data_IF_499571246584
#
_entry.id   IF_499571246584
#
_cell.length_a   1.000
_cell.length_b   1.000
_cell.length_c   1.000
_cell.angle_alpha   90.00
_cell.angle_beta   90.00
_cell.angle_gamma   90.00
#
_symmetry.space_group_name_H-M   'P 1'
#
loop_
_entity.id
_entity.type
_entity.pdbx_description
1 polymer ?
#
# COMPACT_ATOMS: atom_id res chain seq x y z
N UNK A 1 31.64 -8.52 2.30
CA UNK A 1 30.60 -8.81 3.02
C UNK A 1 30.34 -8.32 4.51
N UNK A 2 31.11 -8.41 5.34
CA UNK A 2 29.93 -7.79 6.52
C UNK A 2 29.12 -6.28 6.54
N UNK A 3 30.27 -5.31 5.75
CA UNK A 3 29.34 -3.85 5.33
C UNK A 3 27.69 -4.12 4.51
N UNK A 4 27.69 -4.85 3.85
CA UNK A 4 27.10 -5.11 2.95
C UNK A 4 25.64 -5.75 3.90
N UNK A 5 26.13 -6.96 4.49
CA UNK A 5 25.50 -7.62 5.73
C UNK A 5 24.95 -6.22 6.59
N UNK A 6 25.89 -5.37 7.08
CA UNK A 6 25.28 -4.80 8.22
C UNK A 6 24.42 -3.37 7.82
N UNK A 7 24.32 -2.84 6.79
CA UNK A 7 23.46 -2.35 6.05
C UNK A 7 22.64 -2.24 5.63
N UNK A 8 22.26 -4.12 5.33
CA UNK A 8 20.98 -4.30 4.87
C UNK A 8 20.23 -4.91 6.16
N UNK A 9 20.63 -5.04 7.54
CA UNK A 9 20.27 -5.11 8.44
C UNK A 9 19.76 -4.25 9.12
N UNK A 10 20.76 -3.24 9.22
CA UNK A 10 20.28 -1.84 9.87
C UNK A 10 19.34 -0.87 8.81
N UNK A 11 19.16 -1.19 7.57
CA UNK A 11 17.98 -0.92 6.83
C UNK A 11 16.53 -1.16 7.28
N UNK A 12 16.64 -2.43 7.21
CA UNK A 12 15.80 -3.15 7.63
C UNK A 12 15.09 -2.95 9.29
N UNK A 13 16.16 -2.87 10.25
CA UNK A 13 15.80 -2.50 11.34
C UNK A 13 15.06 -0.91 11.22
N UNK A 14 15.55 0.35 10.58
CA UNK A 14 14.88 1.36 10.48
C UNK A 14 13.43 1.19 9.97
N UNK A 15 13.10 0.01 8.69
CA UNK A 15 12.07 0.25 8.13
C UNK A 15 10.79 -0.39 9.49
N UNK A 16 11.26 -1.13 10.00
CA UNK A 16 10.10 -1.71 10.94
C UNK A 16 10.40 -0.65 12.32
N UNK A 17 11.24 -0.01 12.66
CA UNK A 17 10.74 1.28 14.10
C UNK A 17 10.22 2.47 13.47
N UNK A 18 10.45 2.51 11.66
CA UNK A 18 9.79 3.87 11.49
C UNK A 18 8.73 4.33 11.82
N UNK A 19 7.37 3.44 11.47
CA UNK A 19 6.05 3.21 11.53
C UNK A 19 5.59 3.65 13.23
N UNK A 20 6.61 3.46 14.34
CA UNK A 20 6.63 3.74 15.41
C UNK A 20 6.84 5.64 15.66
N UNK A 21 8.31 5.79 14.89
CA UNK A 21 8.59 7.14 14.80
C UNK A 21 7.80 8.31 14.72
N UNK A 22 6.40 7.76 14.12
CA UNK A 22 5.53 8.93 13.49
C UNK A 22 5.36 9.66 12.21
N UNK A 23 6.19 8.38 11.55
CA UNK A 23 6.47 8.71 9.97
C UNK A 23 5.13 7.71 9.48
N UNK A 24 3.71 8.28 8.53
CA UNK A 24 2.49 7.86 8.45
C UNK A 24 3.15 6.90 6.76
N UNK A 25 3.56 6.14 7.08
CA UNK A 25 4.02 5.21 6.02
C UNK A 25 2.58 4.98 5.50
N UNK A 26 1.56 4.78 6.20
CA UNK A 26 0.56 4.30 5.63
C UNK A 26 0.19 5.00 4.59
N UNK A 27 -0.14 6.66 4.75
CA UNK A 27 -0.64 7.61 3.90
C UNK A 27 0.64 7.37 2.76
N UNK A 28 2.09 7.28 3.20
CA UNK A 28 2.98 7.46 1.85
C UNK A 28 2.89 6.16 0.96
N UNK A 29 2.98 4.98 1.51
CA UNK A 29 2.54 3.46 0.80
C UNK A 29 1.00 3.51 0.45
N UNK A 30 0.31 4.20 0.47
CA UNK A 30 -0.90 4.26 -0.33
C UNK A 30 -0.81 5.28 -1.40
N UNK A 31 -0.48 6.40 -1.17
CA UNK A 31 0.11 7.59 -2.23
C UNK A 31 1.15 6.73 -3.29
N UNK A 32 2.04 6.37 -2.71
CA UNK A 32 2.91 5.08 -3.53
C UNK A 32 2.14 4.11 -4.57
N UNK A 33 1.59 3.34 -3.62
CA UNK A 33 0.65 2.36 -4.13
C UNK A 33 -0.16 2.56 -5.16
N UNK A 34 -1.35 3.97 -5.33
CA UNK A 34 -1.99 4.36 -5.99
C UNK A 34 -1.15 4.74 -7.51
N UNK A 35 0.03 5.65 -7.58
CA UNK A 35 0.80 5.90 -8.56
C UNK A 35 1.60 4.69 -9.27
N UNK A 36 1.81 3.96 -8.43
CA UNK A 36 2.36 2.24 -9.04
C UNK A 36 1.46 1.24 -9.25
N UNK A 37 0.01 1.48 -9.19
CA UNK A 37 -1.16 0.96 -9.78
C UNK A 37 -1.68 1.77 -11.17
N UNK A 38 -1.42 3.24 -11.15
CA UNK A 38 -2.21 3.52 -12.71
C UNK A 38 -0.30 3.23 -13.56
N UNK A 39 0.39 3.30 -13.07
CA UNK A 39 2.04 3.15 -14.16
C UNK A 39 1.81 1.69 -14.64
N UNK A 40 1.35 0.52 -14.21
CA UNK A 40 1.27 -0.62 -13.71
C UNK A 40 0.04 -0.68 -14.70
N UNK A 41 -1.21 -0.16 -14.88
CA UNK A 41 -2.34 -0.42 -15.60
C UNK A 41 -1.98 0.27 -16.94
N UNK A 42 -1.51 1.55 -17.29
CA UNK A 42 -1.10 2.04 -18.41
C UNK A 42 -0.09 1.27 -19.35
N UNK A 43 1.10 0.61 -18.56
CA UNK A 43 2.17 -0.31 -18.67
C UNK A 43 1.18 -1.76 -20.10
N UNK A 44 0.22 -1.97 -19.03
CA UNK A 44 -0.63 -3.21 -19.70
C UNK A 44 -1.34 -2.99 -20.36
N UNK A 45 -2.07 -1.80 -20.64
CA UNK A 45 -3.16 -1.16 -21.31
C UNK A 45 -2.23 -0.91 -22.78
N UNK A 46 -1.28 -0.08 -23.17
CA UNK A 46 -0.02 -0.54 -23.97
C UNK A 46 0.02 -1.76 -24.85
N UNK A 47 0.62 -2.71 -23.85
CA UNK A 47 0.55 -4.16 -24.33
C UNK A 47 -0.49 -4.52 -25.07
N UNK A 48 -1.90 -4.44 -24.52
CA UNK A 48 -3.10 -4.75 -25.16
C UNK A 48 -3.56 -4.47 -26.33
N UNK A 49 -3.13 -3.34 -26.21
CA UNK A 49 -2.96 -1.96 -27.66
C UNK A 49 -2.67 -2.30 -28.57
N UNK A 50 -1.26 -2.66 -28.37
CA UNK A 50 0.17 -3.31 -29.62
C UNK A 50 -0.35 -4.84 -30.02
N UNK A 51 -1.55 -5.35 -29.92
CA UNK A 51 -1.82 -6.22 -30.36
C UNK A 51 -3.15 -6.74 -31.20
N UNK A 52 -2.97 -6.86 -32.67
CA UNK A 52 -4.04 -6.65 -33.52
C UNK A 52 -4.88 -7.80 -33.29
N UNK A 53 -6.38 -7.47 -33.11
CA UNK A 53 -7.38 -8.54 -33.53
C UNK A 53 -7.52 -9.20 -34.46
N UNK A 54 -7.31 -10.46 -34.95
CA UNK A 54 -8.03 -10.89 -36.12
C UNK A 54 -9.34 -11.34 -36.10
N UNK A 55 -10.13 -11.49 -34.80
CA UNK A 55 -11.26 -11.59 -34.63
C UNK A 55 -12.16 -10.35 -33.82
N UNK A 56 -13.61 -10.60 -34.10
CA UNK A 56 -14.29 -9.92 -33.46
C UNK A 56 -15.09 -9.64 -32.05
N UNK A 57 -14.41 -11.18 -31.44
CA UNK A 57 -14.10 -11.98 -30.00
C UNK A 57 -13.23 -11.29 -29.33
N UNK A 58 -12.25 -11.34 -29.93
CA UNK A 58 -10.73 -10.39 -29.50
C UNK A 58 -11.13 -8.73 -29.32
N UNK A 59 -11.53 -8.18 -30.50
CA UNK A 59 -12.05 -6.88 -30.47
C UNK A 59 -12.53 -6.27 -29.22
N UNK A 60 -13.65 -7.49 -29.10
CA UNK A 60 -14.72 -6.64 -28.13
C UNK A 60 -14.44 -6.96 -26.36
N UNK A 61 -13.65 -8.11 -26.52
CA UNK A 61 -12.58 -8.57 -24.92
C UNK A 61 -11.60 -7.87 -24.79
N UNK A 62 -11.02 -7.28 -25.97
CA UNK A 62 -9.82 -6.01 -25.58
C UNK A 62 -10.82 -4.99 -24.82
N UNK A 63 -11.53 -4.04 -25.46
CA UNK A 63 -12.66 -3.42 -24.67
C UNK A 63 -13.03 -2.89 -23.40
N UNK A 64 -13.30 -4.34 -23.08
CA UNK A 64 -13.93 -4.98 -21.69
C UNK A 64 -12.81 -5.37 -20.78
N UNK A 65 -11.38 -5.67 -21.06
CA UNK A 65 -10.95 -5.85 -20.12
C UNK A 65 -10.01 -3.76 -20.15
N UNK A 66 -9.88 -3.08 -20.90
CA UNK A 66 -9.61 -1.80 -21.10
C UNK A 66 -10.50 -0.92 -19.80
N UNK A 67 -11.57 -0.95 -20.27
CA UNK A 67 -12.72 -0.50 -19.60
C UNK A 67 -12.96 -0.88 -17.90
N UNK A 68 -12.16 -2.32 -17.71
CA UNK A 68 -12.44 -3.02 -16.48
C UNK A 68 -10.84 -2.48 -15.73
N UNK A 69 -9.87 -2.46 -16.95
CA UNK A 69 -8.94 -1.27 -16.03
C UNK A 69 -8.63 -0.22 -15.30
N UNK A 70 -9.60 0.84 -16.22
CA UNK A 70 -9.84 2.14 -16.28
C UNK A 70 -10.82 2.38 -15.35
N UNK A 71 -11.68 1.71 -14.80
CA UNK A 71 -12.60 1.53 -13.34
C UNK A 71 -11.79 1.89 -12.52
N UNK A 72 -12.22 3.20 -11.83
CA UNK A 72 -11.84 3.60 -9.95
C UNK A 72 -12.69 2.18 -9.30
N UNK A 73 -11.77 1.43 -8.70
CA UNK A 73 -12.25 1.08 -7.79
C UNK A 73 -12.57 1.77 -6.51
N UNK A 74 -14.00 1.30 -6.24
CA UNK A 74 -14.40 2.10 -4.94
C UNK A 74 -14.06 1.95 -3.73
N UNK A 75 -13.87 3.02 -2.79
CA UNK A 75 -13.24 3.03 -1.82
C UNK A 75 -13.86 1.94 -0.56
N UNK A 76 -12.86 1.00 -0.49
CA UNK A 76 -13.27 0.30 0.51
C UNK A 76 -13.44 0.73 2.01
N UNK A 77 -14.91 0.55 2.85
CA UNK A 77 -14.78 1.21 3.86
C UNK A 77 -13.70 0.95 4.46
N UNK A 78 -13.13 1.84 5.20
CA UNK A 78 -12.31 1.36 6.18
C UNK A 78 -13.19 0.71 7.88
N UNK A 79 -11.97 -0.52 7.56
CA UNK A 79 -12.71 -0.76 9.19
C UNK A 79 -12.64 -0.48 10.00
N UNK A 80 -13.46 -0.28 10.87
CA UNK A 80 -13.37 1.18 11.58
C UNK A 80 -11.82 0.24 12.92
N UNK A 81 -11.20 0.93 12.88
CA UNK A 81 -10.58 0.72 14.32
C UNK A 81 -11.06 0.50 15.47
N UNK A 82 -11.18 -0.54 16.52
CA UNK A 82 -11.93 -0.94 17.94
C UNK A 82 -11.41 0.47 18.62
N UNK A 83 -12.22 1.07 19.45
CA UNK A 83 -11.35 2.48 20.49
C UNK A 83 -10.70 1.57 21.33
N UNK A 84 -9.60 1.73 21.29
CA UNK A 84 -8.29 1.68 21.82
C UNK A 84 -8.90 2.40 23.35
N UNK A 85 -8.94 1.84 24.29
CA UNK A 85 -9.53 2.32 25.90
C UNK A 85 -8.16 3.43 26.24
N UNK A 86 -8.22 4.81 26.20
CA UNK A 86 -7.15 5.14 26.46
C UNK A 86 -6.91 5.57 28.09
N UNK A 87 -5.99 4.20 28.53
CA UNK A 87 -5.17 4.03 29.60
C UNK A 87 -4.13 4.95 29.34
N UNK A 88 -4.13 6.13 30.83
CA UNK A 88 -3.86 6.83 31.36
C UNK A 88 -2.09 6.14 31.48
N UNK A 89 -0.78 6.20 30.86
CA UNK A 89 0.34 5.77 30.62
C UNK A 89 1.04 7.32 30.82
N UNK A 90 2.30 7.39 32.09
CA UNK A 90 2.16 6.12 33.22
C UNK A 90 1.04 5.81 34.23
N UNK A 91 0.85 4.56 34.66
CA UNK A 91 0.01 4.46 35.59
C UNK A 91 -0.15 5.69 37.37
N UNK A 92 -0.72 6.07 37.62
CA UNK A 92 -0.71 6.75 38.76
C UNK A 92 -0.16 5.79 39.90
N UNK A 93 0.73 6.24 40.63
CA UNK A 93 1.44 5.92 41.81
C UNK A 93 0.80 5.08 43.16
N UNK A 94 1.36 3.91 43.34
CA UNK A 94 0.06 3.53 44.22
C UNK A 94 -0.03 4.28 45.37
N UNK A 95 -0.79 3.97 45.91
CA UNK A 95 -1.33 4.82 47.89
C UNK A 95 0.01 4.46 48.49
N UNK A 96 0.41 2.74 48.53
CA UNK A 96 1.56 2.31 49.70
C UNK A 96 2.80 2.56 49.49
N UNK A 97 2.98 3.64 48.42
CA UNK A 97 4.62 4.25 48.44
C UNK A 97 4.76 5.37 48.59
N UNK A 98 3.80 5.94 49.59
CA UNK A 98 3.53 7.14 50.22
C UNK A 98 4.94 6.53 51.67
#
# INVERSE_FOLDING_TARGET
MFLVRSAFWLTGAFLLMAPSAGMDLGQSARATGADLTRQGTSAVIGQIEAQDCASLECSIGRQLVIGALTTPVAPQPALAEPPSPALAFPPPRPAWAY
#
